data_IF_355235081927
#
_entry.id   IF_355235081927
#
_cell.length_a   1.000
_cell.length_b   1.000
_cell.length_c   1.000
_cell.angle_alpha   90.00
_cell.angle_beta   90.00
_cell.angle_gamma   90.00
#
_symmetry.space_group_name_H-M   'P 1'
#
loop_
_entity.id
_entity.type
_entity.pdbx_description
1 polymer ?
#
# COMPACT_ATOMS: atom_id res chain seq x y z
N UNK A 1 14.40 -26.10 -36.25
CA UNK A 1 13.33 -26.76 -35.05
C UNK A 1 13.96 -26.46 -33.82
N UNK A 2 13.59 -25.27 -33.36
CA UNK A 2 14.36 -24.72 -32.06
C UNK A 2 13.63 -25.70 -31.37
N UNK A 3 14.42 -26.60 -30.16
CA UNK A 3 13.61 -27.29 -29.29
C UNK A 3 13.26 -26.00 -27.65
N UNK A 4 12.06 -25.56 -27.91
CA UNK A 4 11.92 -25.00 -26.45
C UNK A 4 11.73 -25.84 -25.73
N UNK A 5 12.77 -25.66 -24.77
CA UNK A 5 12.99 -26.15 -23.31
C UNK A 5 12.24 -25.62 -22.27
N UNK A 6 11.10 -26.46 -22.57
CA UNK A 6 10.08 -25.71 -21.36
C UNK A 6 10.17 -26.44 -20.10
N UNK A 7 11.01 -26.21 -19.21
CA UNK A 7 11.01 -26.41 -17.73
C UNK A 7 11.67 -25.69 -16.79
N UNK A 8 12.18 -24.59 -16.78
CA UNK A 8 12.92 -23.96 -15.94
C UNK A 8 11.87 -23.50 -15.21
N UNK A 9 11.78 -23.69 -14.32
CA UNK A 9 10.51 -22.85 -13.30
C UNK A 9 10.50 -21.23 -12.95
N UNK A 10 11.64 -21.18 -13.09
CA UNK A 10 12.49 -19.38 -13.54
C UNK A 10 11.58 -19.09 -14.41
N UNK A 11 11.22 -19.50 -15.47
CA UNK A 11 10.87 -18.56 -16.66
C UNK A 11 9.58 -18.64 -16.62
N UNK A 12 8.45 -19.42 -16.39
CA UNK A 12 7.22 -19.15 -15.60
C UNK A 12 7.02 -18.26 -14.97
N UNK A 13 8.17 -18.11 -13.63
CA UNK A 13 7.73 -17.26 -12.98
C UNK A 13 7.61 -15.85 -13.23
N UNK A 14 8.57 -15.76 -14.12
CA UNK A 14 9.18 -14.66 -14.68
C UNK A 14 7.70 -14.37 -15.60
N UNK A 15 7.46 -15.06 -16.29
CA UNK A 15 6.18 -14.93 -17.53
C UNK A 15 5.08 -14.59 -16.48
N UNK A 16 4.86 -15.46 -15.25
CA UNK A 16 3.09 -14.90 -14.27
C UNK A 16 3.62 -13.81 -13.66
N UNK A 17 4.55 -13.17 -13.61
CA UNK A 17 5.26 -11.60 -12.67
C UNK A 17 4.82 -10.96 -14.40
N UNK A 18 5.00 -11.09 -15.58
CA UNK A 18 4.93 -10.16 -16.61
C UNK A 18 3.09 -10.02 -16.49
N UNK A 19 2.38 -10.88 -16.26
CA UNK A 19 1.47 -11.28 -16.85
C UNK A 19 0.44 -10.40 -15.55
N UNK A 20 0.77 -10.55 -14.50
CA UNK A 20 0.40 -9.85 -13.22
C UNK A 20 0.61 -8.60 -13.29
N UNK A 21 1.72 -8.26 -13.60
CA UNK A 21 2.43 -6.27 -13.56
C UNK A 21 1.24 -5.69 -14.76
N UNK A 22 1.12 -6.45 -15.77
CA UNK A 22 0.18 -5.88 -16.90
C UNK A 22 -1.47 -6.07 -16.48
N UNK A 23 -1.82 -7.35 -15.89
CA UNK A 23 -3.20 -6.75 -15.30
C UNK A 23 -3.36 -5.97 -14.12
N UNK A 24 -2.30 -5.78 -13.14
CA UNK A 24 -2.04 -4.74 -12.43
C UNK A 24 -2.33 -3.39 -13.07
N UNK A 25 -1.30 -2.86 -14.07
CA UNK A 25 -1.74 -1.68 -14.67
C UNK A 25 -2.69 -1.45 -15.64
N UNK A 26 -3.19 -1.91 -16.02
CA UNK A 26 -4.40 -2.01 -16.75
C UNK A 26 -5.57 -1.85 -15.50
N UNK A 27 -5.84 -2.53 -14.55
CA UNK A 27 -7.02 -2.48 -13.37
C UNK A 27 -6.59 -0.62 -12.82
N UNK A 28 -5.28 -0.03 -12.48
CA UNK A 28 -4.78 0.73 -12.61
C UNK A 28 -5.23 2.22 -13.07
N UNK A 29 -5.02 1.52 -14.26
CA UNK A 29 -5.55 2.89 -15.30
C UNK A 29 -6.83 2.73 -15.71
N UNK A 30 -7.53 1.75 -15.16
CA UNK A 30 -9.08 2.03 -15.82
C UNK A 30 -9.55 2.76 -14.77
N UNK A 31 -8.80 3.10 -13.35
CA UNK A 31 -9.28 3.70 -12.22
C UNK A 31 -9.47 5.11 -12.78
N UNK A 32 -10.96 6.33 -12.53
CA UNK A 32 -10.90 7.38 -12.69
C UNK A 32 -11.19 8.01 -11.47
N UNK A 33 -11.40 7.17 -10.47
CA UNK A 33 -11.91 7.90 -9.31
C UNK A 33 -10.84 8.10 -8.16
N UNK A 34 -9.66 8.16 -7.96
CA UNK A 34 -8.25 8.86 -7.60
C UNK A 34 -7.20 8.69 -8.52
N UNK A 35 -6.05 9.66 -8.55
CA UNK A 35 -4.92 9.87 -8.74
C UNK A 35 -3.94 8.36 -8.09
N UNK A 36 -4.04 7.92 -9.77
CA UNK A 36 -2.69 6.72 -9.94
C UNK A 36 -1.64 6.99 -10.48
N UNK A 37 -1.54 8.46 -11.22
CA UNK A 37 -0.54 8.71 -12.02
C UNK A 37 0.44 9.30 -11.24
N UNK A 38 0.73 9.23 -9.85
CA UNK A 38 1.93 9.19 -8.98
C UNK A 38 2.33 7.53 -8.30
N UNK A 39 1.48 6.66 -9.01
CA UNK A 39 1.74 5.23 -8.04
C UNK A 39 2.44 4.44 -9.34
N UNK A 40 3.55 3.46 -8.82
CA UNK A 40 4.53 2.49 -9.57
C UNK A 40 3.87 1.64 -8.87
N UNK A 41 3.78 0.33 -9.69
CA UNK A 41 3.49 -0.61 -9.56
C UNK A 41 4.47 -1.73 -9.98
N UNK A 42 5.37 -2.40 -9.41
CA UNK A 42 6.24 -3.43 -9.69
C UNK A 42 5.96 -5.02 -9.20
N UNK A 43 6.33 -6.08 -10.23
CA UNK A 43 6.03 -7.52 -9.52
C UNK A 43 7.31 -8.20 -9.74
N UNK A 44 7.30 -8.50 -8.48
CA UNK A 44 9.00 -9.71 -9.09
C UNK A 44 8.72 -10.86 -8.22
N UNK A 45 8.26 -12.37 -8.39
CA UNK A 45 8.22 -13.69 -7.76
C UNK A 45 6.84 -13.56 -7.16
N UNK A 46 6.22 -13.11 -7.69
CA UNK A 46 4.58 -13.48 -6.99
C UNK A 46 4.71 -12.27 -5.69
N UNK A 47 5.31 -11.04 -5.71
CA UNK A 47 5.39 -10.26 -5.11
C UNK A 47 5.28 -8.60 -5.56
N UNK A 48 4.46 -7.58 -5.20
CA UNK A 48 3.89 -6.54 -5.44
C UNK A 48 4.42 -5.97 -4.70
N UNK A 49 5.35 -4.76 -5.12
CA UNK A 49 5.62 -3.51 -4.83
C UNK A 49 4.69 -2.19 -5.04
N UNK A 50 3.69 -1.52 -4.09
CA UNK A 50 3.31 -0.04 -5.06
C UNK A 50 4.38 0.61 -4.14
N UNK A 51 4.64 1.66 -4.85
CA UNK A 51 5.33 2.56 -4.26
C UNK A 51 4.84 4.07 -4.60
N UNK A 52 4.80 5.57 -4.57
CA UNK A 52 4.22 6.88 -4.48
C UNK A 52 3.59 7.56 -3.75
N UNK A 53 2.46 8.28 -4.07
CA UNK A 53 1.83 9.46 -3.33
C UNK A 53 0.47 9.18 -3.56
N UNK A 54 -0.41 8.52 -2.74
CA UNK A 54 -2.08 8.88 -3.39
C UNK A 54 -2.81 10.41 -2.34
N UNK A 55 -3.53 10.78 -2.41
CA UNK A 55 -4.38 11.95 -1.91
C UNK A 55 -5.17 11.72 -0.40
N UNK A 56 -5.39 10.41 -0.52
CA UNK A 56 -6.57 9.93 0.55
C UNK A 56 -5.89 8.46 1.24
N UNK A 57 -6.27 8.13 2.47
CA UNK A 57 -6.59 6.89 3.17
C UNK A 57 -7.54 5.72 1.77
N UNK A 58 -9.01 6.35 1.77
CA UNK A 58 -9.49 5.22 0.88
C UNK A 58 -8.58 5.10 -0.61
N UNK A 59 -8.19 6.35 -1.05
CA UNK A 59 -7.09 5.46 -2.78
C UNK A 59 -5.92 4.52 -2.06
N UNK A 60 -5.53 4.53 -1.26
CA UNK A 60 -4.35 3.53 -0.84
C UNK A 60 -5.01 2.20 -0.58
N UNK A 61 -6.03 2.10 0.52
CA UNK A 61 -6.77 0.69 0.61
C UNK A 61 -7.41 0.43 -0.66
N UNK A 62 -8.38 1.00 -1.42
CA UNK A 62 -8.48 0.52 -2.80
C UNK A 62 -7.50 -0.11 -3.93
N UNK A 63 -6.48 0.86 -3.81
CA UNK A 63 -5.33 0.50 -4.77
C UNK A 63 -5.40 -1.06 -3.84
N UNK A 64 -4.71 -1.23 -2.70
CA UNK A 64 -3.96 -2.36 -2.25
C UNK A 64 -5.23 -3.38 -2.62
N UNK A 65 -6.64 -3.18 -2.58
CA UNK A 65 -7.83 -4.10 -2.43
C UNK A 65 -7.81 -4.73 -4.67
N UNK A 66 -7.39 -3.55 -4.98
CA UNK A 66 -7.49 -4.32 -6.47
C UNK A 66 -6.76 -4.70 -6.75
N UNK A 67 -5.33 -4.50 -6.53
CA UNK A 67 -3.97 -5.44 -6.46
C UNK A 67 -4.60 -7.06 -5.85
N UNK A 68 -4.82 -7.22 -5.03
CA UNK A 68 -5.26 -8.20 -3.95
C UNK A 68 -6.37 -8.74 -4.88
N UNK A 69 -7.13 -8.66 -5.35
CA UNK A 69 -7.86 -9.49 -6.68
C UNK A 69 -7.28 -10.23 -7.93
N UNK A 70 -6.11 -9.72 -8.00
CA UNK A 70 -5.09 -10.14 -9.40
C UNK A 70 -5.08 -11.95 -8.63
N UNK A 71 -4.82 -12.79 -9.16
CA UNK A 71 -4.92 -14.00 -9.12
C UNK A 71 -3.32 -14.45 -8.91
N UNK A 72 -2.73 -15.17 -8.13
CA UNK A 72 -1.10 -15.75 -8.19
C UNK A 72 -0.23 -14.87 -7.14
N UNK A 73 -1.16 -13.80 -6.74
CA UNK A 73 0.09 -13.01 -5.69
C UNK A 73 0.16 -13.68 -4.14
N UNK A 74 1.35 -13.59 -3.89
CA UNK A 74 1.81 -13.92 -2.55
C UNK A 74 1.63 -13.14 -1.47
N UNK A 75 1.96 -11.85 -2.26
CA UNK A 75 2.33 -10.29 -1.06
C UNK A 75 2.28 -8.96 -1.65
N UNK A 76 1.53 -8.65 -0.97
CA UNK A 76 1.92 -7.10 -1.47
C UNK A 76 2.91 -5.78 -0.32
N UNK A 77 3.79 -5.72 -1.02
CA UNK A 77 4.24 -4.90 0.01
C UNK A 77 4.16 -3.04 -0.46
N UNK A 78 2.86 -2.25 0.28
CA UNK A 78 2.76 -1.59 0.55
C UNK A 78 3.94 0.19 0.87
N UNK A 79 4.37 0.33 0.01
CA UNK A 79 5.09 1.61 0.38
C UNK A 79 4.52 3.09 -0.13
N UNK A 80 3.17 2.95 -0.03
CA UNK A 80 2.40 4.51 -0.27
C UNK A 80 2.33 4.84 0.74
N UNK A 81 2.43 6.07 0.15
CA UNK A 81 2.60 7.51 1.34
C UNK A 81 1.09 8.05 0.65
N UNK A 82 0.58 8.46 1.92
CA UNK A 82 -0.73 9.52 1.82
C UNK A 82 -0.12 10.93 2.03
N UNK A 83 -0.55 11.98 0.63
CA UNK A 83 0.00 13.20 0.84
C UNK A 83 -1.51 14.10 2.20
N UNK A 84 -1.17 14.17 2.98
CA UNK A 84 -1.81 14.20 4.16
C UNK A 84 -1.47 15.94 4.06
N UNK A 85 -2.15 16.78 3.75
CA UNK A 85 -1.79 17.94 4.32
C UNK A 85 -2.43 17.49 5.99
N UNK A 86 -1.28 18.00 6.72
CA UNK A 86 -0.72 17.65 8.16
C UNK A 86 -1.76 18.67 9.30
N UNK A 87 -3.07 17.80 9.32
CA UNK A 87 -3.88 18.53 10.62
C UNK A 87 -3.39 17.30 11.72
N UNK A 88 -1.88 17.03 11.80
CA UNK A 88 -1.64 16.76 12.79
C UNK A 88 -0.65 17.59 13.72
N UNK A 89 -1.65 18.51 14.16
CA UNK A 89 -1.65 19.29 15.44
C UNK A 89 -2.78 19.43 16.54
N UNK A 90 -3.31 17.72 16.60
CA UNK A 90 -4.68 17.39 17.13
C UNK A 90 -4.18 16.41 18.30
N UNK A 91 -2.55 16.30 18.89
CA UNK A 91 -2.60 15.71 20.55
C UNK A 91 -2.07 16.52 21.34
N UNK A 92 -1.84 17.44 21.71
CA UNK A 92 -0.42 17.70 23.15
C UNK A 92 -1.82 18.80 23.89
N UNK A 93 -2.79 18.11 24.78
CA UNK A 93 -3.02 18.80 25.61
C UNK A 93 -3.98 17.48 26.94
N UNK A 94 -3.64 16.51 27.06
CA UNK A 94 -4.08 15.11 27.88
C UNK A 94 -3.19 15.27 28.78
N UNK A 95 -2.74 16.33 29.71
CA UNK A 95 -2.26 16.06 31.06
C UNK A 95 -2.00 17.39 31.92
N UNK A 96 -2.69 17.87 31.96
CA UNK A 96 -3.18 18.66 33.28
C UNK A 96 -4.05 18.30 33.90
N UNK A 97 -4.37 16.85 34.20
CA UNK A 97 -5.16 17.21 35.58
C UNK A 97 -4.22 16.20 36.73
N UNK A 98 -3.57 17.16 37.44
CA UNK A 98 -2.81 16.82 38.87
C UNK A 98 -4.07 17.03 39.61
N UNK A 99 -4.60 15.83 39.88
CA UNK A 99 -5.42 15.21 40.86
C UNK A 99 -4.84 16.04 42.24
N UNK A 100 -5.70 16.91 42.90
CA UNK A 100 -4.68 17.24 43.96
C UNK A 100 -4.46 16.04 45.10
N UNK A 101 -3.10 16.43 45.91
CA UNK A 101 -3.12 16.00 47.58
C UNK A 101 -3.18 16.62 48.13
N UNK A 102 -4.47 16.48 49.12
CA UNK A 102 -5.01 16.90 50.48
C UNK A 102 -4.21 17.30 51.05
N UNK A 103 -4.23 18.89 51.05
CA UNK A 103 -3.09 19.71 52.08
C UNK A 103 -3.90 19.34 53.55
N UNK A 104 -3.37 18.76 54.69
CA UNK A 104 -3.38 18.65 56.09
C UNK A 104 -4.28 19.50 56.32
N UNK A 105 -5.66 19.51 56.66
CA UNK A 105 -5.90 20.34 57.97
C UNK A 105 -5.40 20.84 59.00
N UNK A 106 -4.39 21.89 59.13
CA UNK A 106 -4.79 22.05 60.56
C UNK A 106 -4.85 23.69 60.71
N UNK A 107 -5.66 23.64 61.35
CA UNK A 107 -5.70 24.72 62.62
C UNK A 107 -6.76 24.03 63.73
#
# INVERSE_FOLDING_TARGET
MEKLEANDPDQLRAHQDILMEREINRKLSAISTWDTTDIRASVEQAVVSLSGTVTDTKALEQTVLVVFTVKGLKRIDNKLKIRRESVASLSHTAADTRALPDDDREK
#
